data_IF_948744616913
#
_entry.id   IF_948744616913
#
_cell.length_a   1.000
_cell.length_b   1.000
_cell.length_c   1.000
_cell.angle_alpha   90.00
_cell.angle_beta   90.00
_cell.angle_gamma   90.00
#
_symmetry.space_group_name_H-M   'P 1'
#
loop_
_entity.id
_entity.type
_entity.pdbx_description
1 polymer ?
#
# COMPACT_ATOMS: atom_id res chain seq x y z
N UNK A 1 3.36 33.68 -1.63
CA UNK A 1 3.77 32.81 -0.24
C UNK A 1 4.30 31.22 -0.27
N UNK A 2 5.45 31.52 0.37
CA UNK A 2 6.36 30.12 0.19
C UNK A 2 5.40 29.03 0.45
N UNK A 3 5.38 28.05 -0.14
CA UNK A 3 4.79 26.77 0.25
C UNK A 3 6.27 25.69 0.45
N UNK A 4 6.12 24.88 1.03
CA UNK A 4 7.16 23.55 1.61
C UNK A 4 6.75 22.16 0.69
N UNK A 5 7.59 21.94 -0.51
CA UNK A 5 7.37 21.42 -1.65
C UNK A 5 8.99 19.52 -1.49
N UNK A 6 8.18 18.80 -1.19
CA UNK A 6 9.18 17.35 -1.30
C UNK A 6 9.32 17.29 -2.79
N UNK A 7 10.20 16.41 -2.75
CA UNK A 7 10.72 16.05 -4.16
C UNK A 7 11.56 14.86 -3.92
N UNK A 8 11.72 14.05 -5.34
CA UNK A 8 12.49 12.80 -5.25
C UNK A 8 11.36 11.42 -5.66
N UNK A 9 12.31 10.39 -6.03
CA UNK A 9 11.42 9.08 -6.57
C UNK A 9 10.17 8.44 -5.27
N UNK A 10 10.89 8.41 -3.80
CA UNK A 10 9.78 8.17 -2.95
C UNK A 10 8.22 8.81 -3.40
N UNK A 11 8.22 10.12 -3.23
CA UNK A 11 6.97 10.80 -3.41
C UNK A 11 6.35 10.89 -4.63
N UNK A 12 7.24 10.40 -6.01
CA UNK A 12 6.40 9.67 -7.02
C UNK A 12 5.99 8.21 -7.17
N UNK A 13 6.84 7.58 -6.85
CA UNK A 13 6.29 6.05 -6.38
C UNK A 13 5.05 6.59 -5.38
N UNK A 14 4.98 7.01 -4.27
CA UNK A 14 3.86 7.26 -3.78
C UNK A 14 2.57 7.42 -4.21
N UNK A 15 2.38 8.54 -4.96
CA UNK A 15 1.73 9.14 -6.23
C UNK A 15 1.15 8.14 -7.27
N UNK A 16 1.62 7.20 -7.34
CA UNK A 16 1.55 6.46 -8.17
C UNK A 16 0.74 5.43 -7.30
N UNK A 17 1.28 4.57 -6.32
CA UNK A 17 0.77 3.83 -5.67
C UNK A 17 -0.80 4.17 -4.73
N UNK A 18 -0.98 5.47 -4.51
CA UNK A 18 -1.91 6.20 -4.38
C UNK A 18 -3.17 6.16 -5.78
N UNK A 19 -3.06 6.49 -6.56
CA UNK A 19 -3.29 6.21 -7.89
C UNK A 19 -4.00 5.15 -8.74
N UNK A 20 -3.36 3.90 -8.37
CA UNK A 20 -3.67 2.93 -8.78
C UNK A 20 -4.16 2.34 -7.49
N UNK A 21 -4.22 3.21 -5.98
CA UNK A 21 -5.30 2.61 -5.13
C UNK A 21 -6.54 1.60 -5.16
N UNK A 22 -7.20 1.06 -3.65
CA UNK A 22 -8.47 0.85 -3.81
C UNK A 22 -8.99 1.81 -2.61
N UNK A 23 -10.00 1.99 -2.91
CA UNK A 23 -11.32 2.54 -1.43
C UNK A 23 -11.14 1.62 -0.31
N UNK A 24 -11.18 1.75 0.94
CA UNK A 24 -10.96 1.40 2.46
C UNK A 24 -10.06 -0.04 2.01
N UNK A 25 -8.56 0.48 1.60
CA UNK A 25 -7.75 -0.70 1.67
C UNK A 25 -5.97 0.38 1.94
N UNK A 26 -5.30 0.16 2.61
CA UNK A 26 -4.08 0.70 2.99
C UNK A 26 -3.23 0.13 1.59
N UNK A 27 -2.66 0.42 0.82
CA UNK A 27 -1.70 0.19 -0.27
C UNK A 27 -0.06 0.33 0.62
N UNK A 28 0.72 -0.76 0.26
CA UNK A 28 1.99 -0.62 1.24
C UNK A 28 2.99 -1.19 0.09
N UNK A 29 4.70 -0.59 -0.09
CA UNK A 29 5.45 -1.04 -0.70
C UNK A 29 5.76 -2.33 -0.37
N UNK A 30 6.63 -3.18 -0.72
CA UNK A 30 7.53 -4.28 -0.51
C UNK A 30 8.31 -3.91 0.53
N UNK A 31 9.18 -2.56 0.24
CA UNK A 31 10.32 -2.21 1.28
C UNK A 31 9.81 -2.05 2.59
N UNK A 32 8.53 -1.42 3.07
CA UNK A 32 7.97 -1.39 3.91
C UNK A 32 7.09 -2.44 4.32
N UNK A 33 6.93 -3.79 3.76
CA UNK A 33 6.33 -4.86 4.22
C UNK A 33 7.56 -5.50 5.35
N UNK A 34 8.59 -5.40 4.46
CA UNK A 34 9.59 -6.23 5.25
C UNK A 34 10.30 -5.28 6.45
N UNK A 35 10.03 -4.00 5.99
CA UNK A 35 10.21 -3.71 7.88
C UNK A 35 9.08 -4.30 8.65
N UNK A 36 7.74 -4.08 8.44
CA UNK A 36 6.40 -3.99 9.23
C UNK A 36 6.41 -5.76 9.55
N UNK A 37 6.80 -6.24 8.46
CA UNK A 37 7.32 -7.88 9.08
C UNK A 37 8.22 -8.33 10.10
N UNK A 38 9.44 -7.50 10.00
CA UNK A 38 10.76 -7.39 11.39
C UNK A 38 10.51 -7.15 12.69
N UNK A 39 9.81 -6.04 12.58
CA UNK A 39 9.14 -5.71 13.70
C UNK A 39 8.43 -6.65 14.75
N UNK A 40 7.73 -8.22 14.47
CA UNK A 40 6.74 -9.30 14.83
C UNK A 40 6.11 -8.28 15.30
N UNK A 41 5.25 -7.38 15.50
CA UNK A 41 4.32 -7.24 15.76
C UNK A 41 3.02 -7.59 15.15
N UNK A 42 2.67 -8.76 14.74
CA UNK A 42 1.38 -9.17 13.87
C UNK A 42 0.76 -8.69 12.96
N UNK A 43 1.44 -8.17 12.32
CA UNK A 43 1.04 -7.30 10.91
C UNK A 43 0.03 -8.37 9.81
N UNK A 44 -0.79 -8.19 9.99
CA UNK A 44 -1.33 -8.98 8.36
C UNK A 44 -1.00 -8.19 6.80
N UNK A 45 -0.43 -8.60 5.67
CA UNK A 45 -0.42 -8.39 4.09
C UNK A 45 -1.02 -9.52 3.36
N UNK A 46 -1.52 -9.09 2.54
CA UNK A 46 -1.72 -9.70 1.28
C UNK A 46 -1.08 -9.19 -0.02
N UNK A 47 -0.61 -9.95 -0.85
CA UNK A 47 0.09 -9.58 -1.92
C UNK A 47 -0.89 -9.33 -3.24
N UNK A 48 -0.46 -8.23 -3.90
CA UNK A 48 -1.58 -7.59 -5.04
C UNK A 48 -1.17 -8.54 -6.29
N UNK A 49 -1.94 -8.49 -7.11
CA UNK A 49 -1.50 -9.18 -8.67
C UNK A 49 -0.73 -8.03 -8.95
N UNK A 50 0.09 -8.65 -9.53
CA UNK A 50 0.79 -7.89 -10.60
C UNK A 50 0.32 -6.56 -11.32
N UNK A 51 0.56 -5.29 -11.08
CA UNK A 51 0.02 -4.33 -11.87
C UNK A 51 0.92 -3.74 -12.80
N UNK A 52 1.18 -3.44 -14.13
CA UNK A 52 2.04 -2.97 -14.90
C UNK A 52 2.07 -1.48 -14.32
N UNK A 53 3.08 -1.01 -13.77
CA UNK A 53 3.40 0.21 -13.50
C UNK A 53 4.28 0.95 -14.77
N UNK A 54 3.26 1.53 -15.64
CA UNK A 54 4.11 1.75 -17.24
C UNK A 54 5.35 2.91 -16.58
N UNK A 55 6.59 1.93 -17.29
CA UNK A 55 7.74 3.06 -17.29
C UNK A 55 8.81 2.20 -16.40
N UNK A 56 8.56 1.84 -15.54
CA UNK A 56 9.76 1.45 -14.20
C UNK A 56 10.31 0.01 -14.05
N UNK A 57 8.85 -0.52 -14.57
CA UNK A 57 9.42 -2.23 -14.21
C UNK A 57 8.60 -2.82 -13.40
N UNK A 58 8.01 -4.06 -12.63
CA UNK A 58 6.93 -4.26 -12.01
C UNK A 58 7.80 -4.30 -10.66
N UNK A 59 6.78 -3.18 -9.44
CA UNK A 59 7.17 -3.49 -8.41
C UNK A 59 5.94 -4.65 -7.50
N UNK A 60 6.19 -5.50 -6.57
CA UNK A 60 5.42 -6.31 -6.17
C UNK A 60 4.79 -4.94 -4.79
N UNK A 61 3.60 -4.80 -4.77
CA UNK A 61 3.10 -4.21 -3.64
C UNK A 61 1.96 -5.16 -2.98
N UNK A 62 1.40 -5.02 -1.80
CA UNK A 62 0.36 -5.34 -0.66
C UNK A 62 -0.55 -4.57 -0.04
N UNK A 63 -1.87 -5.50 0.25
CA UNK A 63 -2.26 -5.10 1.06
C UNK A 63 -2.44 -5.12 2.63
N UNK A 64 -2.48 -3.69 2.94
CA UNK A 64 -2.55 -4.13 4.67
C UNK A 64 -3.76 -4.49 5.17
N UNK A 65 -3.75 -5.24 5.93
CA UNK A 65 -5.07 -6.30 6.10
C UNK A 65 -5.56 -5.92 7.50
N UNK A 66 -4.54 -5.54 8.41
CA UNK A 66 -4.72 -5.75 10.10
C UNK A 66 -3.27 -6.12 10.80
N UNK A 67 -3.80 -5.86 12.20
CA UNK A 67 -2.51 -5.94 13.54
C UNK A 67 -3.14 -7.40 13.92
N UNK A 68 -2.60 -8.21 14.58
CA UNK A 68 -2.54 -8.76 15.62
C UNK A 68 -3.49 -7.64 16.76
N UNK A 69 -4.13 -7.89 17.81
CA UNK A 69 -4.60 -7.62 18.50
C UNK A 69 -5.64 -5.72 18.12
N UNK A 70 -5.41 -5.09 16.97
CA UNK A 70 -6.69 -4.62 16.70
C UNK A 70 -7.81 -4.98 16.44
N UNK A 71 -8.64 -4.52 17.69
CA UNK A 71 -9.73 -5.03 17.59
C UNK A 71 -11.44 -4.33 16.94
N UNK A 72 -10.73 -2.92 16.91
CA UNK A 72 -11.89 -1.76 16.12
C UNK A 72 -12.47 -2.29 14.95
N UNK A 73 -13.87 -2.13 14.28
CA UNK A 73 -14.28 -2.68 13.17
C UNK A 73 -13.59 -1.49 12.08
N UNK A 74 -13.37 -2.44 10.95
CA UNK A 74 -13.00 -2.04 9.96
C UNK A 74 -14.05 -1.80 8.94
N UNK A 75 -13.73 -0.41 8.23
CA UNK A 75 -14.90 -0.36 7.20
C UNK A 75 -14.59 -1.81 6.20
N UNK A 76 -15.96 -2.45 5.78
CA UNK A 76 -15.73 -3.54 5.00
C UNK A 76 -15.28 -3.08 3.43
N UNK A 77 -14.35 -3.21 2.90
CA UNK A 77 -13.93 -3.15 1.45
C UNK A 77 -14.86 -3.32 0.74
N UNK A 78 -15.43 -2.70 -0.29
CA UNK A 78 -16.18 -3.29 -1.73
C UNK A 78 -15.39 -4.12 -2.45
N UNK A 79 -16.39 -4.92 -2.93
CA UNK A 79 -16.32 -6.13 -3.45
C UNK A 79 -15.51 -5.94 -4.75
N UNK A 80 -14.37 -7.01 -4.78
CA UNK A 80 -13.44 -6.69 -6.24
C UNK A 80 -14.35 -7.86 -7.17
N UNK A 81 -15.31 -6.52 -8.02
CA UNK A 81 -15.92 -7.43 -9.28
C UNK A 81 -14.64 -7.72 -10.31
N UNK A 82 -14.52 -8.70 -10.68
CA UNK A 82 -13.37 -8.75 -11.73
C UNK A 82 -14.07 -8.51 -12.89
N UNK A 83 -13.41 -7.26 -13.18
CA UNK A 83 -14.35 -7.00 -14.86
C UNK A 83 -13.43 -7.06 -16.14
#
# INVERSE_FOLDING_TARGET
MPRYCLFGDTVTTASRMESTGRPYRIHVNHTTVKILLSLDEGYKVEPRERTDLMGQGFEQTYWLLGKDGFTKPLPKPPELKPG
#
